data_IF_042282753126
#
_entry.id   IF_042282753126
#
_cell.length_a   1.000
_cell.length_b   1.000
_cell.length_c   1.000
_cell.angle_alpha   90.00
_cell.angle_beta   90.00
_cell.angle_gamma   90.00
#
_symmetry.space_group_name_H-M   'P 1'
#
loop_
_entity.id
_entity.type
_entity.pdbx_description
1 polymer ?
#
# COMPACT_ATOMS: atom_id res chain seq x y z
N UNK A 1 9.27 -22.59 10.13
CA UNK A 1 7.99 -23.80 10.37
C UNK A 1 7.12 -24.21 8.90
N UNK A 2 7.12 -25.03 8.98
CA UNK A 2 6.94 -25.57 7.35
C UNK A 2 5.45 -25.30 7.38
N UNK A 3 4.47 -24.71 6.38
CA UNK A 3 3.01 -24.28 6.39
C UNK A 3 2.32 -25.81 6.59
N UNK A 4 3.23 -26.76 6.16
CA UNK A 4 2.62 -28.42 6.02
C UNK A 4 2.54 -29.16 7.56
N UNK A 5 3.30 -28.13 8.17
CA UNK A 5 3.50 -28.89 9.75
C UNK A 5 2.34 -28.66 10.90
N UNK A 6 1.65 -27.12 10.00
CA UNK A 6 0.68 -26.87 10.76
C UNK A 6 -0.74 -27.13 10.55
N UNK A 7 -1.60 -27.16 11.54
CA UNK A 7 -3.03 -27.99 11.93
C UNK A 7 -3.67 -26.80 10.79
N UNK A 8 -4.75 -27.49 10.63
CA UNK A 8 -5.43 -27.14 9.60
C UNK A 8 -6.10 -25.60 9.52
N UNK A 9 -6.44 -25.35 11.19
CA UNK A 9 -7.33 -24.15 11.86
C UNK A 9 -6.11 -22.84 11.91
N UNK A 10 -4.65 -23.46 11.99
CA UNK A 10 -3.50 -22.68 11.89
C UNK A 10 -2.80 -22.08 10.75
N UNK A 11 -2.89 -23.23 9.70
CA UNK A 11 -2.53 -22.71 8.58
C UNK A 11 -3.87 -21.70 7.38
N UNK A 12 -5.32 -21.59 7.96
CA UNK A 12 -6.30 -20.66 7.98
C UNK A 12 -6.09 -19.41 8.23
N UNK A 13 -5.66 -19.44 9.65
CA UNK A 13 -5.26 -18.55 10.26
C UNK A 13 -4.62 -17.44 9.10
N UNK A 14 -3.34 -18.40 9.63
CA UNK A 14 -2.15 -17.87 8.35
C UNK A 14 -2.65 -17.06 7.13
N UNK A 15 -2.97 -18.13 6.71
CA UNK A 15 -4.06 -17.80 5.39
C UNK A 15 -4.65 -16.17 5.37
N UNK A 16 -5.66 -16.57 6.63
CA UNK A 16 -6.18 -15.47 6.31
C UNK A 16 -5.30 -13.59 6.81
N UNK A 17 -4.51 -13.92 8.40
CA UNK A 17 -3.45 -13.00 8.45
C UNK A 17 -2.60 -12.45 7.29
N UNK A 18 -1.61 -13.09 5.99
CA UNK A 18 -1.50 -12.98 4.98
C UNK A 18 -2.02 -12.08 3.83
N UNK A 19 -3.61 -12.46 3.78
CA UNK A 19 -4.58 -11.52 3.48
C UNK A 19 -4.73 -10.61 3.80
N UNK A 20 -5.02 -10.15 5.17
CA UNK A 20 -5.25 -9.00 5.89
C UNK A 20 -4.50 -7.85 5.52
N UNK A 21 -3.04 -8.08 5.95
CA UNK A 21 -1.59 -7.48 5.61
C UNK A 21 -1.44 -7.28 4.11
N UNK A 22 -1.75 -7.90 3.14
CA UNK A 22 -1.63 -7.55 1.76
C UNK A 22 -3.24 -6.22 1.58
N UNK A 23 -3.89 -6.99 2.12
CA UNK A 23 -5.26 -5.45 1.59
C UNK A 23 -4.71 -3.92 2.56
N UNK A 24 -4.40 -4.22 3.73
CA UNK A 24 -3.90 -3.57 4.63
C UNK A 24 -2.48 -2.24 4.37
N UNK A 25 -1.92 -3.15 3.14
CA UNK A 25 -0.70 -2.66 2.49
C UNK A 25 -1.26 -1.32 1.36
N UNK A 26 -2.60 -2.36 0.37
CA UNK A 26 -3.32 -1.61 -0.83
C UNK A 26 -4.00 -0.23 0.06
N UNK A 27 -4.81 -0.64 1.02
CA UNK A 27 -5.73 0.49 1.48
C UNK A 27 -4.74 1.57 2.34
N UNK A 28 -3.73 1.27 2.70
CA UNK A 28 -2.29 2.38 3.11
C UNK A 28 -2.20 3.33 1.66
N UNK A 29 -1.94 2.92 0.70
CA UNK A 29 -1.32 3.07 -0.48
C UNK A 29 -2.50 4.36 -1.26
N UNK A 30 -3.95 3.55 -1.51
CA UNK A 30 -4.74 4.24 -1.59
C UNK A 30 -5.28 5.64 -0.96
N UNK A 31 -5.17 5.14 0.46
CA UNK A 31 -5.09 6.36 1.32
C UNK A 31 -4.12 7.09 1.15
N UNK A 32 -2.66 7.24 0.82
CA UNK A 32 -1.61 7.99 0.49
C UNK A 32 -2.02 9.25 -0.71
N UNK A 33 -2.20 8.27 -1.83
CA UNK A 33 -2.25 9.26 -3.23
C UNK A 33 -3.97 9.45 -3.10
N UNK A 34 -4.72 9.56 -2.37
CA UNK A 34 -5.69 10.40 -2.28
C UNK A 34 -5.80 11.62 -1.20
N UNK A 35 -5.20 11.29 0.38
CA UNK A 35 -4.70 12.26 1.07
C UNK A 35 -3.90 13.22 0.79
N UNK A 36 -3.19 13.14 -0.22
CA UNK A 36 -1.63 14.19 -0.28
C UNK A 36 -2.08 15.11 -1.00
N UNK A 37 -3.18 14.65 -2.44
CA UNK A 37 -3.57 15.67 -2.95
C UNK A 37 -4.98 16.55 -2.27
N UNK A 38 -5.54 15.84 -1.45
CA UNK A 38 -6.83 17.03 -0.71
C UNK A 38 -6.00 17.66 0.06
N UNK A 39 -4.75 17.59 0.78
CA UNK A 39 -4.18 18.14 1.68
C UNK A 39 -3.81 19.27 0.70
N UNK A 40 -2.65 19.10 -0.37
CA UNK A 40 -2.77 20.29 -0.95
C UNK A 40 -3.66 21.03 -1.08
N UNK A 41 -4.63 20.38 -1.96
CA UNK A 41 -6.04 21.62 -2.29
C UNK A 41 -6.41 22.39 -1.11
N UNK A 42 -5.95 21.58 0.20
CA UNK A 42 -6.71 22.74 1.59
C UNK A 42 -5.72 23.70 1.82
N UNK A 43 -4.51 23.59 1.74
CA UNK A 43 -3.45 24.15 2.19
C UNK A 43 -3.88 25.54 1.04
N UNK A 44 -3.58 25.08 -0.34
CA UNK A 44 -3.68 26.11 -1.83
C UNK A 44 -5.20 27.05 -0.88
N UNK A 45 -6.03 26.44 -0.73
CA UNK A 45 -7.69 27.00 -0.60
C UNK A 45 -7.46 28.22 0.69
N UNK A 46 -6.72 27.63 1.46
CA UNK A 46 -7.05 27.96 3.02
C UNK A 46 -5.64 29.57 3.19
N UNK A 47 -4.32 28.77 2.34
CA UNK A 47 -3.06 29.74 2.42
C UNK A 47 -3.08 30.86 1.48
N UNK A 48 -4.06 31.11 0.42
CA UNK A 48 -4.47 31.57 -0.83
C UNK A 48 -4.96 33.38 -0.07
N UNK A 49 -4.38 34.15 0.73
CA UNK A 49 -4.44 35.36 1.05
C UNK A 49 -3.02 35.84 0.66
N UNK A 50 -1.88 35.10 0.79
CA UNK A 50 -0.72 35.55 0.22
C UNK A 50 0.55 35.20 -1.23
N UNK A 51 -0.52 34.02 -1.53
CA UNK A 51 1.08 33.06 -3.09
C UNK A 51 -0.42 33.19 -4.09
N UNK A 52 0.00 33.98 -5.15
CA UNK A 52 -0.22 34.02 -6.77
C UNK A 52 -0.28 32.49 -7.46
N UNK A 53 0.68 31.44 -6.56
CA UNK A 53 1.50 30.57 -7.44
C UNK A 53 0.17 29.24 -7.10
N UNK A 54 -0.17 28.76 -7.70
CA UNK A 54 -0.76 27.72 -7.95
C UNK A 54 0.13 26.53 -7.46
N UNK A 55 -0.66 25.61 -6.31
CA UNK A 55 0.05 24.72 -5.85
C UNK A 55 -0.28 23.90 -6.55
N UNK A 56 1.07 22.87 -7.06
CA UNK A 56 0.74 21.47 -8.04
C UNK A 56 1.49 20.54 -7.20
N UNK A 57 0.69 19.51 -7.47
CA UNK A 57 1.31 18.11 -6.61
C UNK A 57 2.71 17.84 -7.55
N UNK A 58 2.93 18.08 -8.84
CA UNK A 58 4.08 17.79 -9.46
C UNK A 58 5.06 18.60 -9.10
N UNK A 59 4.72 20.02 -8.45
CA UNK A 59 6.64 21.08 -8.00
C UNK A 59 6.30 20.23 -7.05
N UNK A 60 5.63 20.09 -6.08
CA UNK A 60 5.64 19.34 -4.71
C UNK A 60 6.75 18.29 -4.97
N UNK A 61 6.79 17.41 -5.78
CA UNK A 61 7.54 16.27 -6.04
C UNK A 61 8.84 16.50 -6.76
N UNK A 62 8.86 17.71 -7.81
CA UNK A 62 9.81 18.14 -8.10
C UNK A 62 10.82 18.82 -7.27
N UNK A 63 10.29 19.45 -6.26
CA UNK A 63 11.22 20.04 -4.85
C UNK A 63 12.10 18.77 -4.47
N UNK A 64 11.62 17.64 -4.27
CA UNK A 64 12.45 16.50 -3.70
C UNK A 64 14.21 16.17 -4.65
N UNK A 65 15.04 15.60 -3.97
CA UNK A 65 15.90 15.35 -4.53
C UNK A 65 15.65 13.62 -5.76
N UNK A 66 16.36 13.92 -6.93
CA UNK A 66 16.04 12.85 -7.63
C UNK A 66 16.23 11.43 -6.87
N UNK A 67 16.99 11.22 -6.62
CA UNK A 67 17.29 9.91 -5.32
C UNK A 67 16.08 9.38 -4.62
N UNK A 68 15.76 10.80 -4.11
CA UNK A 68 14.71 10.75 -2.90
C UNK A 68 13.41 10.59 -3.60
N UNK A 69 12.90 10.79 -5.18
CA UNK A 69 11.91 10.69 -6.18
C UNK A 69 12.21 8.85 -6.63
N UNK A 70 13.50 8.59 -7.19
CA UNK A 70 13.35 7.21 -6.95
C UNK A 70 13.13 6.53 -5.68
N UNK A 71 13.74 6.84 -5.01
CA UNK A 71 13.92 5.58 -3.72
C UNK A 71 11.95 5.58 -3.18
N UNK A 72 11.30 6.98 -3.34
CA UNK A 72 9.83 6.79 -3.03
C UNK A 72 9.34 6.08 -4.22
N UNK A 73 9.63 5.78 -5.22
CA UNK A 73 8.88 5.07 -6.61
C UNK A 73 8.88 3.84 -6.23
N UNK A 74 10.73 3.45 -5.63
CA UNK A 74 10.71 2.22 -5.87
C UNK A 74 10.14 1.66 -4.76
N UNK A 75 10.08 2.00 -3.02
CA UNK A 75 9.36 1.73 -2.28
C UNK A 75 7.93 1.70 -2.71
N UNK A 76 7.50 2.52 -3.08
CA UNK A 76 6.00 2.84 -3.58
C UNK A 76 5.18 0.88 -4.69
N UNK A 77 6.40 0.97 -5.42
CA UNK A 77 6.28 -0.08 -6.22
C UNK A 77 6.80 -1.42 -5.22
N UNK A 78 7.14 -1.66 -4.84
CA UNK A 78 8.02 -2.71 -3.58
C UNK A 78 6.27 -3.01 -2.84
N UNK A 79 5.94 -2.06 -2.45
CA UNK A 79 4.93 -1.87 -1.25
C UNK A 79 3.37 -2.62 -2.46
N UNK A 80 3.31 -2.07 -3.61
CA UNK A 80 2.37 -3.06 -4.39
C UNK A 80 2.57 -4.00 -4.62
N UNK A 81 3.79 -4.73 -4.95
CA UNK A 81 4.11 -5.86 -5.39
C UNK A 81 3.97 -7.00 -4.48
N UNK A 82 4.78 -6.38 -2.93
CA UNK A 82 4.17 -6.89 -1.79
C UNK A 82 3.30 -7.15 -1.10
N UNK A 83 2.38 -6.37 -1.26
CA UNK A 83 0.83 -6.58 -0.88
C UNK A 83 0.21 -7.49 -1.74
N UNK A 84 0.50 -7.44 -3.20
CA UNK A 84 -0.25 -8.50 -4.20
C UNK A 84 0.27 -9.68 -3.52
N UNK A 85 1.52 -9.79 -3.13
CA UNK A 85 2.06 -11.40 -3.29
C UNK A 85 1.72 -12.09 -2.06
N UNK A 86 1.62 -11.40 -0.67
CA UNK A 86 0.88 -11.54 -0.13
C UNK A 86 -0.52 -12.07 0.21
N UNK A 87 -1.12 -11.36 -0.59
CA UNK A 87 -2.74 -11.70 -0.73
C UNK A 87 -2.66 -12.77 -1.65
N UNK A 88 -2.20 -12.65 -2.65
CA UNK A 88 -2.50 -14.48 -3.92
C UNK A 88 -2.05 -15.22 -2.86
N UNK A 89 -0.43 -15.00 -2.24
CA UNK A 89 -0.33 -16.22 -1.50
C UNK A 89 -1.20 -16.58 -0.19
N UNK A 90 -1.80 -15.88 0.07
CA UNK A 90 -2.59 -16.21 1.10
C UNK A 90 -4.43 -16.85 0.61
N UNK A 91 -4.51 -16.06 -0.56
CA UNK A 91 -5.80 -16.87 -1.04
C UNK A 91 -5.67 -18.74 -1.46
N UNK A 92 -4.28 -18.70 -2.16
CA UNK A 92 -3.93 -19.69 -2.09
C UNK A 92 -4.06 -21.02 -1.85
N UNK A 93 -3.10 -19.82 -0.47
CA UNK A 93 -3.39 -21.31 0.78
C UNK A 93 -4.59 -21.60 1.22
N UNK A 94 -5.69 -20.67 1.37
CA UNK A 94 -6.79 -20.91 1.64
C UNK A 94 -7.51 -22.12 0.47
N UNK A 95 -7.57 -22.03 -0.74
CA UNK A 95 -7.97 -23.03 -1.40
C UNK A 95 -7.65 -24.25 -1.27
N UNK A 96 -6.06 -24.17 -0.98
CA UNK A 96 -5.81 -25.66 -0.79
C UNK A 96 -5.75 -26.14 -0.06
N UNK A 97 -6.81 -25.34 1.91
CA UNK A 97 -7.18 -26.23 2.96
C UNK A 97 -8.59 -26.72 2.44
N UNK A 98 -9.72 -25.89 1.59
CA UNK A 98 -10.58 -25.72 1.15
C UNK A 98 -11.10 -27.12 -0.04
N UNK A 99 -9.83 -27.60 -0.96
CA UNK A 99 -9.72 -28.92 -1.76
C UNK A 99 -9.57 -30.00 -1.10
N UNK A 100 -8.65 -29.81 0.35
CA UNK A 100 -8.38 -31.23 1.42
C UNK A 100 -9.72 -31.55 2.01
N UNK A 101 -10.62 -30.29 2.55
CA UNK A 101 -11.86 -30.64 2.85
C UNK A 101 -13.54 -31.34 2.59
#
# INVERSE_FOLDING_TARGET
MKLKDMNSKAREAFAKSQIDIGVAIFKSIMLLVTTVPIALFIQGGFASEKSTDPISVVKVIQSFSTESQILIGLLFCFALFAGHNLRSTGIKILNEIEDET
#
